data_IF_005794249303
#
_entry.id   IF_005794249303
#
_cell.length_a   1.000
_cell.length_b   1.000
_cell.length_c   1.000
_cell.angle_alpha   90.00
_cell.angle_beta   90.00
_cell.angle_gamma   90.00
#
_symmetry.space_group_name_H-M   'P 1'
#
loop_
_entity.id
_entity.type
_entity.pdbx_description
1 polymer ?
#
# COMPACT_ATOMS: atom_id res chain seq x y z
N UNK A 1 15.22 -70.21 -21.47
CA UNK A 1 14.01 -70.44 -21.09
C UNK A 1 14.60 -70.27 -19.69
N UNK A 2 13.67 -69.13 -18.92
CA UNK A 2 12.99 -68.43 -18.57
C UNK A 2 13.16 -67.34 -17.57
N UNK A 3 12.66 -66.38 -18.89
CA UNK A 3 12.41 -64.90 -17.76
C UNK A 3 10.99 -65.15 -16.03
N UNK A 4 11.55 -64.85 -15.09
CA UNK A 4 10.75 -64.55 -14.36
C UNK A 4 10.99 -63.19 -13.60
N UNK A 5 10.19 -61.74 -14.45
CA UNK A 5 10.31 -60.72 -13.57
C UNK A 5 9.07 -60.64 -12.16
N UNK A 6 9.61 -60.39 -11.39
CA UNK A 6 8.85 -60.11 -10.50
C UNK A 6 8.46 -57.99 -10.23
N UNK A 7 7.56 -57.71 -11.11
CA UNK A 7 6.95 -56.71 -10.92
C UNK A 7 5.92 -56.61 -9.47
N UNK A 8 6.37 -55.66 -8.60
CA UNK A 8 5.60 -55.78 -7.28
C UNK A 8 5.34 -53.56 -7.18
N UNK A 9 4.16 -53.27 -7.39
CA UNK A 9 3.27 -52.34 -7.36
C UNK A 9 4.02 -51.09 -6.63
N UNK A 10 4.47 -50.06 -7.66
CA UNK A 10 4.27 -48.48 -7.43
C UNK A 10 2.95 -48.23 -7.60
N UNK A 11 2.70 -47.80 -6.00
CA UNK A 11 0.92 -47.57 -5.57
C UNK A 11 1.12 -45.67 -5.92
N UNK A 12 0.81 -45.56 -6.93
CA UNK A 12 0.34 -44.20 -7.50
C UNK A 12 -0.33 -43.84 -6.43
N UNK A 13 -0.58 -42.72 -5.58
CA UNK A 13 -1.55 -41.78 -4.63
C UNK A 13 -1.83 -40.39 -5.57
N UNK A 14 -3.35 -40.76 -5.30
CA UNK A 14 -3.76 -39.55 -5.93
C UNK A 14 -3.59 -38.28 -5.72
N UNK A 15 -2.88 -37.42 -6.75
CA UNK A 15 -2.76 -36.48 -6.28
C UNK A 15 -4.26 -35.58 -6.48
N UNK A 16 -4.89 -35.33 -5.03
CA UNK A 16 -6.35 -34.55 -5.41
C UNK A 16 -6.66 -34.52 -3.96
N UNK A 17 -6.36 -32.74 -3.92
CA UNK A 17 -6.89 -32.04 -2.73
C UNK A 17 -6.49 -30.56 -2.77
N UNK A 18 -6.62 -29.67 -3.33
CA UNK A 18 -5.87 -28.40 -3.05
C UNK A 18 -6.82 -27.26 -3.66
N UNK A 19 -8.33 -27.44 -3.72
CA UNK A 19 -9.22 -26.25 -4.35
C UNK A 19 -10.19 -25.57 -3.81
N UNK A 20 -10.32 -25.96 -2.24
CA UNK A 20 -11.57 -25.02 -2.04
C UNK A 20 -11.77 -24.12 -0.49
N UNK A 21 -10.03 -23.99 -0.03
CA UNK A 21 -10.04 -23.35 0.95
C UNK A 21 -9.41 -22.43 1.07
N UNK A 22 -9.09 -22.23 -0.66
CA UNK A 22 -8.67 -20.86 -0.96
C UNK A 22 -9.71 -19.01 -1.02
N UNK A 23 -10.49 -19.81 -1.69
CA UNK A 23 -11.83 -18.71 -1.77
C UNK A 23 -12.57 -17.75 -1.07
N UNK A 24 -12.66 -18.50 0.32
CA UNK A 24 -13.16 -17.80 1.79
C UNK A 24 -11.90 -16.82 2.16
N UNK A 25 -10.87 -17.45 2.32
CA UNK A 25 -10.05 -17.10 2.67
C UNK A 25 -9.10 -15.11 1.73
N UNK A 26 -9.60 -15.77 0.35
CA UNK A 26 -9.03 -14.23 -0.73
C UNK A 26 -10.26 -13.02 -0.52
N UNK A 27 -11.68 -13.45 -0.12
CA UNK A 27 -12.52 -12.80 0.11
C UNK A 27 -12.68 -12.01 1.35
N UNK A 28 -12.05 -12.97 2.16
CA UNK A 28 -11.89 -12.22 3.59
C UNK A 28 -10.71 -11.21 3.43
N UNK A 29 -9.66 -11.73 2.69
CA UNK A 29 -8.37 -10.41 2.64
C UNK A 29 -8.86 -9.24 1.77
N UNK A 30 -9.43 -9.17 0.45
CA UNK A 30 -10.04 -8.67 -0.16
C UNK A 30 -11.16 -7.69 0.60
N UNK A 31 -12.17 -7.98 1.52
CA UNK A 31 -12.74 -7.13 2.49
C UNK A 31 -12.14 -6.58 3.19
N UNK A 32 -11.01 -6.76 3.95
CA UNK A 32 -10.40 -6.06 4.80
C UNK A 32 -9.68 -5.03 4.11
N UNK A 33 -8.68 -5.09 2.88
CA UNK A 33 -8.28 -3.99 2.38
C UNK A 33 -9.47 -2.87 1.64
N UNK A 34 -10.31 -3.61 1.60
CA UNK A 34 -11.58 -2.21 0.94
C UNK A 34 -11.74 -1.54 2.17
N UNK A 35 -12.04 -2.38 3.29
CA UNK A 35 -12.50 -1.58 4.76
C UNK A 35 -10.69 -0.27 5.08
N UNK A 36 -9.78 -0.88 5.31
CA UNK A 36 -8.41 -0.78 5.10
C UNK A 36 -8.43 0.77 4.37
N UNK A 37 -9.23 0.77 3.08
CA UNK A 37 -8.95 2.23 2.64
C UNK A 37 -10.54 2.87 2.88
N UNK A 38 -11.51 2.51 3.01
CA UNK A 38 -12.51 3.10 3.89
C UNK A 38 -12.01 3.96 5.51
N UNK A 39 -11.06 3.43 5.94
CA UNK A 39 -10.56 4.13 6.92
C UNK A 39 -9.62 5.00 6.56
N UNK A 40 -8.96 4.79 5.86
CA UNK A 40 -8.15 5.89 5.18
C UNK A 40 -8.83 7.69 4.44
N UNK A 41 -9.82 6.96 4.21
CA UNK A 41 -10.48 8.11 3.27
C UNK A 41 -11.31 8.38 4.45
N UNK A 42 -11.43 8.02 5.72
CA UNK A 42 -12.07 8.62 6.92
C UNK A 42 -11.30 9.57 7.46
N UNK A 43 -10.19 9.57 7.33
CA UNK A 43 -9.00 9.83 8.09
C UNK A 43 -8.85 9.24 9.53
N UNK A 44 -8.88 8.12 9.71
CA UNK A 44 -9.40 6.97 10.80
C UNK A 44 -7.78 6.17 10.52
N UNK A 45 -6.49 6.88 10.41
CA UNK A 45 -5.12 6.03 9.49
C UNK A 45 -4.78 5.07 10.97
N UNK A 46 -4.92 5.23 11.70
CA UNK A 46 -4.30 3.96 12.90
C UNK A 46 -5.01 2.70 12.66
N UNK A 47 -6.06 2.82 12.17
CA UNK A 47 -7.18 1.65 12.03
C UNK A 47 -7.18 1.08 10.54
N UNK A 48 -6.66 1.87 9.54
CA UNK A 48 -6.29 1.56 8.24
C UNK A 48 -4.60 0.86 8.17
N UNK A 49 -3.77 1.35 8.84
CA UNK A 49 -2.58 0.97 9.04
C UNK A 49 -2.66 -0.40 10.04
N UNK A 50 -3.44 -0.82 10.94
CA UNK A 50 -3.49 -1.92 11.73
C UNK A 50 -4.17 -2.97 10.78
N UNK A 51 -5.50 -3.01 9.93
CA UNK A 51 -6.01 -3.60 9.26
C UNK A 51 -4.75 -4.04 7.85
N UNK A 52 -4.34 -2.88 7.18
CA UNK A 52 -3.71 -3.42 5.81
C UNK A 52 -2.69 -4.06 6.23
N UNK A 53 -1.04 -3.35 7.63
CA UNK A 53 -0.57 -4.31 8.36
C UNK A 53 -0.66 -5.74 8.14
N UNK A 54 -1.91 -6.16 8.73
CA UNK A 54 -2.51 -7.81 8.83
C UNK A 54 -2.45 -8.69 7.56
N UNK A 55 -2.47 -7.90 6.47
CA UNK A 55 -2.66 -8.52 4.58
C UNK A 55 -1.48 -8.34 4.49
N UNK A 56 -0.72 -7.59 4.89
CA UNK A 56 0.88 -7.50 4.24
C UNK A 56 2.27 -7.92 4.62
N UNK A 57 2.02 -8.01 6.17
CA UNK A 57 2.84 -8.51 7.40
C UNK A 57 2.01 -9.55 8.08
N UNK A 58 3.44 -10.92 7.87
CA UNK A 58 3.08 -11.77 8.84
C UNK A 58 3.01 -11.02 10.55
N UNK A 59 2.58 -11.71 11.77
CA UNK A 59 2.35 -11.28 13.05
C UNK A 59 3.79 -11.33 13.51
N UNK A 60 4.26 -10.44 14.08
CA UNK A 60 5.43 -10.37 15.37
C UNK A 60 6.30 -10.11 13.85
N UNK A 61 6.59 -9.65 12.92
CA UNK A 61 7.78 -10.15 11.91
C UNK A 61 7.30 -8.88 11.19
N UNK A 62 8.95 -7.88 10.79
CA UNK A 62 9.28 -6.49 10.05
C UNK A 62 9.17 -6.24 8.89
N UNK A 63 9.01 -7.65 8.19
CA UNK A 63 9.45 -7.59 6.18
C UNK A 63 7.84 -8.01 5.77
N UNK A 64 7.42 -7.83 4.99
CA UNK A 64 6.36 -8.36 4.20
C UNK A 64 5.93 -9.44 3.42
N UNK A 65 5.27 -10.19 3.26
CA UNK A 65 4.48 -11.50 3.16
C UNK A 65 4.80 -11.20 1.36
N UNK A 66 5.82 -12.36 0.70
CA UNK A 66 5.81 -12.15 -0.30
C UNK A 66 4.49 -12.90 -1.55
N UNK A 67 3.57 -13.54 -0.84
CA UNK A 67 2.58 -13.61 -1.76
C UNK A 67 1.17 -12.28 -1.33
N UNK A 68 1.43 -11.48 -0.76
CA UNK A 68 0.64 -10.64 -0.29
C UNK A 68 0.40 -9.85 -1.93
N UNK A 69 -0.57 -9.34 -2.42
CA UNK A 69 -0.72 -8.59 -4.01
C UNK A 69 -0.53 -7.19 -3.45
N UNK A 70 0.21 -6.59 -5.15
CA UNK A 70 0.78 -5.56 -5.19
C UNK A 70 -0.24 -4.69 -4.65
N UNK A 71 -1.61 -4.36 -4.81
CA UNK A 71 -2.32 -3.60 -4.62
C UNK A 71 -2.61 -3.49 -3.20
N UNK A 72 -2.34 -4.52 -2.24
CA UNK A 72 -2.45 -4.69 -0.46
C UNK A 72 -1.29 -3.76 0.22
N UNK A 73 -0.15 -3.88 -0.70
CA UNK A 73 1.26 -3.39 -0.35
C UNK A 73 0.92 -1.80 -0.87
N UNK A 74 0.47 -1.35 -1.86
CA UNK A 74 0.16 0.09 -2.37
C UNK A 74 -0.78 0.54 -1.20
N UNK A 75 -2.28 -0.24 -0.70
CA UNK A 75 -2.77 0.74 -0.05
C UNK A 75 -2.19 0.85 1.73
N UNK A 76 -1.27 0.07 1.43
CA UNK A 76 -0.60 -0.52 3.13
C UNK A 76 0.75 1.05 3.57
N UNK A 77 1.68 1.10 2.04
CA UNK A 77 2.03 2.35 1.80
C UNK A 77 1.44 3.63 1.73
N UNK A 78 0.37 3.44 1.92
CA UNK A 78 -0.66 4.84 1.20
C UNK A 78 -1.24 5.13 2.61
N UNK A 79 -1.25 4.19 3.47
CA UNK A 79 -1.80 3.93 5.00
C UNK A 79 -0.73 4.73 6.20
N UNK A 80 0.88 4.46 5.68
CA UNK A 80 1.69 4.48 6.31
C UNK A 80 1.95 5.84 5.76
N UNK A 81 2.68 6.57 4.53
CA UNK A 81 2.33 7.83 4.23
C UNK A 81 1.39 8.94 5.03
N UNK A 82 -0.16 8.79 4.96
CA UNK A 82 -0.53 9.49 5.67
C UNK A 82 -0.78 9.64 7.16
N UNK A 83 -0.36 8.61 7.94
CA UNK A 83 0.11 8.47 9.29
C UNK A 83 1.28 8.70 9.90
N UNK A 84 2.23 9.47 8.90
CA UNK A 84 2.87 10.48 9.41
C UNK A 84 4.59 9.38 9.42
N UNK A 85 4.57 8.36 8.72
CA UNK A 85 5.41 7.24 8.41
C UNK A 85 6.35 7.57 6.64
N UNK A 86 6.41 8.29 6.35
CA UNK A 86 7.07 8.32 5.44
C UNK A 86 8.26 7.59 4.93
N UNK A 87 9.47 7.04 6.06
CA UNK A 87 9.97 6.18 6.20
C UNK A 87 9.35 4.85 5.98
N UNK A 88 8.88 4.08 6.11
CA UNK A 88 8.20 3.06 6.03
C UNK A 88 7.14 3.09 4.71
N UNK A 89 6.95 3.89 4.24
CA UNK A 89 6.32 3.98 3.19
C UNK A 89 7.32 3.72 1.93
N UNK A 90 8.47 4.77 1.56
CA UNK A 90 9.66 4.66 0.59
C UNK A 90 10.80 3.02 1.12
N UNK A 91 10.51 2.55 2.16
CA UNK A 91 10.67 1.22 1.97
C UNK A 91 9.95 -0.03 1.49
N UNK A 92 8.58 0.13 1.53
CA UNK A 92 7.64 -0.64 1.20
C UNK A 92 7.87 -0.37 -0.57
N UNK A 93 7.60 0.78 -0.86
CA UNK A 93 8.05 1.16 -2.25
C UNK A 93 8.94 0.28 -3.12
N UNK A 94 10.05 0.21 -2.40
CA UNK A 94 11.11 0.09 -3.00
C UNK A 94 11.16 -1.70 -2.74
N UNK A 95 10.59 -2.22 -1.66
CA UNK A 95 10.54 -3.65 -2.13
C UNK A 95 9.56 -3.88 -3.10
N UNK A 96 8.56 -3.35 -3.77
CA UNK A 96 7.61 -3.59 -4.60
C UNK A 96 8.24 -3.16 -6.02
N UNK A 97 9.04 -4.25 -6.73
CA UNK A 97 9.31 -4.22 -7.92
C UNK A 97 8.34 -4.14 -9.07
N UNK A 98 7.44 -2.66 -8.65
CA UNK A 98 6.44 -2.49 -9.50
C UNK A 98 6.35 -0.85 -9.67
N UNK A 99 7.56 -0.11 -9.84
CA UNK A 99 7.76 1.46 -10.23
C UNK A 99 7.20 1.99 -11.19
N UNK A 100 6.63 1.26 -12.14
CA UNK A 100 6.08 2.11 -13.39
C UNK A 100 4.21 1.97 -12.74
N UNK A 101 3.72 1.46 -11.99
CA UNK A 101 2.50 1.86 -11.12
C UNK A 101 2.39 3.14 -10.99
N UNK A 102 0.98 4.23 -11.60
CA UNK A 102 0.65 5.37 -11.48
C UNK A 102 0.69 5.79 -9.62
N UNK A 103 0.05 5.47 -9.02
CA UNK A 103 -0.10 4.70 -7.62
C UNK A 103 1.31 5.09 -6.69
N UNK A 104 2.42 4.47 -7.41
CA UNK A 104 3.64 4.54 -6.71
C UNK A 104 4.82 6.14 -6.94
N UNK A 105 4.32 6.19 -8.19
CA UNK A 105 4.73 7.10 -8.83
C UNK A 105 4.24 8.35 -7.77
N UNK A 106 2.71 8.43 -8.15
CA UNK A 106 2.22 9.95 -7.36
C UNK A 106 2.66 9.83 -5.44
N UNK A 107 2.68 8.58 -5.02
CA UNK A 107 3.78 8.20 -3.83
C UNK A 107 4.84 9.16 -3.34
N UNK A 108 5.61 8.52 -4.44
CA UNK A 108 7.11 9.20 -4.62
C UNK A 108 6.94 10.73 -4.77
N UNK A 109 5.85 11.40 -5.27
CA UNK A 109 5.94 12.63 -5.83
C UNK A 109 5.45 13.20 -4.66
N UNK A 110 4.65 12.89 -4.08
CA UNK A 110 4.18 13.29 -2.61
C UNK A 110 5.27 13.69 -1.81
N UNK A 111 5.58 12.52 -1.40
CA UNK A 111 6.92 12.64 -0.40
C UNK A 111 8.16 13.63 -1.22
N UNK A 112 8.54 13.89 -2.28
CA UNK A 112 9.37 14.81 -3.37
C UNK A 112 8.74 16.14 -2.88
N UNK A 113 7.58 16.13 -2.85
CA UNK A 113 7.23 17.41 -2.70
C UNK A 113 6.97 18.22 -1.42
N UNK A 114 6.72 17.03 -0.70
CA UNK A 114 6.96 17.28 0.98
C UNK A 114 8.20 17.30 1.31
N UNK A 115 9.48 16.52 0.94
CA UNK A 115 10.67 17.23 1.15
C UNK A 115 10.95 18.47 0.91
N UNK A 116 10.50 19.14 0.25
CA UNK A 116 10.97 20.82 -0.53
C UNK A 116 10.41 21.57 0.78
N UNK A 117 9.29 21.26 1.52
CA UNK A 117 8.53 22.19 2.57
C UNK A 117 9.49 21.90 3.70
N UNK A 118 10.38 21.00 4.16
CA UNK A 118 11.27 21.02 5.29
C UNK A 118 12.24 22.50 5.63
N UNK A 119 12.63 22.62 6.70
CA UNK A 119 14.03 23.50 6.73
C UNK A 119 14.82 22.40 6.23
N UNK A 120 15.99 23.29 5.95
CA UNK A 120 17.50 22.75 5.85
C UNK A 120 17.86 21.58 6.72
N UNK A 121 17.96 21.61 8.04
CA UNK A 121 18.17 20.95 9.31
C UNK A 121 17.01 19.88 9.58
N UNK A 122 15.93 20.15 9.20
CA UNK A 122 15.12 18.57 8.98
C UNK A 122 15.14 17.92 7.94
N UNK A 123 15.73 18.74 6.65
CA UNK A 123 15.71 17.84 5.20
C UNK A 123 17.25 17.13 5.52
N UNK A 124 18.48 17.67 6.31
CA UNK A 124 19.45 16.50 6.02
C UNK A 124 19.37 15.58 7.07
N UNK A 125 18.65 15.97 8.42
CA UNK A 125 17.87 15.11 9.46
C UNK A 125 17.36 14.07 8.84
N UNK A 126 16.29 14.88 7.66
CA UNK A 126 15.41 12.88 7.39
C UNK A 126 16.38 12.26 6.98
N UNK A 127 17.49 13.06 5.85
CA UNK A 127 18.30 12.28 4.80
C UNK A 127 19.29 11.76 5.38
N UNK A 128 19.93 11.73 6.42
CA UNK A 128 20.98 10.81 7.08
C UNK A 128 20.55 10.16 8.23
N UNK A 129 19.45 10.49 9.38
CA UNK A 129 18.88 9.99 10.66
C UNK A 129 17.47 9.23 10.01
N UNK A 130 16.96 9.37 9.02
CA UNK A 130 15.82 8.84 8.67
C UNK A 130 14.44 9.34 9.70
N UNK A 131 14.84 10.40 10.48
CA UNK A 131 14.44 11.12 11.81
C UNK A 131 13.11 11.68 10.87
N UNK A 132 11.95 11.26 11.17
CA UNK A 132 10.32 12.18 11.10
C UNK A 132 10.09 13.15 11.36
N UNK A 133 10.38 14.20 10.84
CA UNK A 133 10.07 15.58 11.46
C UNK A 133 8.32 15.75 11.91
N UNK A 134 8.63 15.54 13.56
CA UNK A 134 7.14 15.79 14.10
C UNK A 134 6.64 17.14 13.94
N UNK A 135 5.35 16.40 13.28
CA UNK A 135 4.02 18.45 13.03
C UNK A 135 4.25 18.43 11.51
N UNK A 136 4.98 17.85 10.64
CA UNK A 136 4.94 17.96 9.33
C UNK A 136 4.14 17.08 8.44
N UNK A 137 2.93 16.72 8.43
CA UNK A 137 2.24 15.55 7.42
C UNK A 137 2.70 15.69 6.22
N UNK A 138 2.52 14.41 5.22
CA UNK A 138 2.85 14.58 3.98
C UNK A 138 0.87 14.66 3.11
N UNK A 139 1.14 15.46 2.95
CA UNK A 139 -0.33 15.50 2.44
C UNK A 139 -0.60 15.29 0.63
N UNK A 140 -1.62 14.37 0.46
CA UNK A 140 -1.68 14.02 -0.73
C UNK A 140 -3.18 14.66 -1.67
N UNK A 141 -2.58 15.24 -2.72
CA UNK A 141 -3.61 15.65 -3.77
C UNK A 141 -4.66 15.01 -4.43
N UNK A 142 -4.66 13.37 -3.99
CA UNK A 142 -5.31 12.10 -4.74
C UNK A 142 -6.27 11.49 -3.78
N UNK A 143 -7.02 10.60 -4.31
CA UNK A 143 -7.83 10.03 -3.41
C UNK A 143 -7.19 8.45 -2.77
N UNK A 144 -6.93 8.66 -1.43
CA UNK A 144 -6.38 7.25 -0.62
C UNK A 144 -6.72 6.25 -1.16
N UNK A 145 -6.05 5.19 -0.84
CA UNK A 145 -6.43 3.87 -1.53
C UNK A 145 -6.65 3.47 -2.86
N UNK A 146 -6.65 2.23 -3.49
CA UNK A 146 -7.24 1.28 -4.38
C UNK A 146 -8.16 0.35 -4.45
N UNK A 147 -9.13 0.16 -4.90
CA UNK A 147 -10.23 -1.08 -4.96
C UNK A 147 -9.77 -1.40 -5.84
N UNK A 148 -9.77 -2.73 -6.18
CA UNK A 148 -10.09 -3.85 -7.67
C UNK A 148 -10.64 -2.93 -8.15
N UNK A 149 -10.47 -2.61 -9.80
CA UNK A 149 -11.83 -2.14 -10.57
C UNK A 149 -12.06 -1.33 -10.64
N UNK A 150 -11.08 -0.32 -9.78
CA UNK A 150 -11.20 1.26 -9.73
C UNK A 150 -9.77 1.89 -10.53
N UNK A 151 -9.81 2.49 -11.69
CA UNK A 151 -8.45 2.58 -12.33
C UNK A 151 -8.16 3.63 -12.05
N UNK A 152 -6.62 3.49 -11.69
CA UNK A 152 -6.02 4.94 -10.63
C UNK A 152 -6.94 6.44 -11.76
N UNK A 153 -7.27 7.58 -11.21
CA UNK A 153 -7.70 8.25 -11.98
C UNK A 153 -6.23 9.40 -11.87
N UNK A 154 -6.00 9.95 -13.36
CA UNK A 154 -5.69 10.90 -13.24
C UNK A 154 -6.50 11.92 -13.48
N UNK A 155 -6.67 12.54 -11.85
CA UNK A 155 -7.32 14.19 -12.17
C UNK A 155 -7.40 14.76 -10.31
N UNK A 156 -6.55 15.52 -10.20
CA UNK A 156 -6.47 16.60 -9.22
C UNK A 156 -6.68 17.70 -9.91
N UNK A 157 -7.62 18.31 -10.74
CA UNK A 157 -7.40 19.48 -11.11
C UNK A 157 -7.58 20.61 -9.73
N UNK A 158 -6.69 21.56 -9.77
CA UNK A 158 -6.60 22.54 -8.64
C UNK A 158 -7.73 23.47 -9.14
N UNK A 159 -8.67 23.02 -7.83
CA UNK A 159 -9.77 24.21 -7.42
C UNK A 159 -8.96 25.36 -7.37
N UNK A 160 -9.55 26.37 -8.62
CA UNK A 160 -9.30 27.70 -8.64
C UNK A 160 -10.79 28.36 -7.49
N UNK A 161 -10.17 29.14 -6.52
CA UNK A 161 -10.44 29.54 -5.72
C UNK A 161 -10.65 30.88 -5.98
N UNK A 162 -11.29 31.09 -6.88
CA UNK A 162 -11.68 32.32 -7.73
C UNK A 162 -11.70 33.13 -6.28
N UNK A 163 -10.88 34.16 -6.13
CA UNK A 163 -11.17 35.43 -5.29
C UNK A 163 -12.10 36.05 -5.99
N UNK A 164 -13.40 36.62 -5.67
CA UNK A 164 -14.14 37.33 -6.09
C UNK A 164 -14.35 38.82 -5.29
N UNK A 165 -13.46 39.52 -4.77
CA UNK A 165 -13.84 41.32 -4.49
C UNK A 165 -15.22 41.58 -5.11
N UNK A 166 -16.19 42.07 -3.96
CA UNK A 166 -17.02 43.01 -3.98
C UNK A 166 -16.51 43.85 -2.98
N UNK A 167 -16.00 44.81 -3.44
CA UNK A 167 -15.68 46.45 -3.08
C UNK A 167 -17.11 46.99 -3.92
N UNK A 168 -18.06 47.70 -3.02
CA UNK A 168 -18.92 48.36 -3.44
C UNK A 168 -19.45 49.41 -2.20
N UNK A 169 -18.18 50.84 -2.16
CA UNK A 169 -18.63 51.78 -1.26
C UNK A 169 -20.10 52.21 -1.49
N UNK A 170 -21.20 52.90 -0.82
CA UNK A 170 -22.15 54.10 -0.60
C UNK A 170 -21.75 54.48 1.01
#
# INVERSE_FOLDING_TARGET
MSQKKSNSSNAKLPKAEKNQTTSSTERSSRNQNVRGVQFMREGNLEDAVSILRSLVMPPGCCWTRPDAPNLYRRNFATALLLSGHPSGCLELLAEMRDEGHPRVQQLRAAIKSWEKTLSFFQWVNWRTGWIEPANRPVTIDFIPGEIEGESPQPEATPATSTSSHLSTAV
#
